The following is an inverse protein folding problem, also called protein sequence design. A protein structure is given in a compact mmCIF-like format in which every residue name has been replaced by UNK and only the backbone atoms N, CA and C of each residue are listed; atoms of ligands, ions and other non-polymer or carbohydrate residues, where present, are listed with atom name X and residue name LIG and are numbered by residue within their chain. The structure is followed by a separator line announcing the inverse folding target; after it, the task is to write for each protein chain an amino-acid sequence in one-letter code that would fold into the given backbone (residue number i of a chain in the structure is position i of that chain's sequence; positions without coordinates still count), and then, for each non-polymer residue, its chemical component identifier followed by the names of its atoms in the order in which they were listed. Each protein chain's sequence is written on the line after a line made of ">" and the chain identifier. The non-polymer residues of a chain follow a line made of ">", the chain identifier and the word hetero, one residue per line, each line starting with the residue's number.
data_IF_257601256486
#
_entry.id   IF_257601256486
#
_cell.length_a   1.000
_cell.length_b   1.000
_cell.length_c   1.000
_cell.angle_alpha   90.00
_cell.angle_beta   90.00
_cell.angle_gamma   90.00
#
_symmetry.space_group_name_H-M   'P 1'
#
loop_
_entity.id
_entity.type
_entity.pdbx_description
1 polymer ?
#
# COMPACT_ATOMS: atom_id res chain seq x y z
N UNK A 1 -0.19 -28.41 -13.01
CA UNK A 1 0.67 -26.88 -12.14
C UNK A 1 0.50 -27.42 -10.60
N UNK A 2 1.78 -27.73 -10.35
CA UNK A 2 1.63 -27.89 -8.81
C UNK A 2 0.70 -26.59 -8.19
N UNK A 3 0.30 -26.05 -6.68
CA UNK A 3 0.10 -24.82 -6.39
C UNK A 3 0.83 -24.18 -5.98
N UNK A 4 2.37 -24.16 -6.17
CA UNK A 4 3.41 -23.17 -5.46
C UNK A 4 3.54 -22.90 -7.20
N UNK A 5 3.83 -23.21 -8.34
CA UNK A 5 4.13 -22.50 -9.57
C UNK A 5 2.41 -21.67 -9.96
N UNK A 6 1.44 -21.85 -9.31
CA UNK A 6 0.45 -20.75 -9.39
C UNK A 6 0.56 -19.71 -8.56
N UNK A 7 0.64 -19.81 -7.78
CA UNK A 7 1.24 -18.96 -6.51
C UNK A 7 2.51 -17.97 -7.11
N UNK A 8 3.75 -18.86 -7.41
CA UNK A 8 4.61 -17.93 -8.14
C UNK A 8 4.30 -17.43 -8.92
N UNK A 9 3.58 -17.39 -10.11
CA UNK A 9 2.97 -17.13 -11.69
C UNK A 9 2.00 -15.79 -11.48
N UNK A 10 1.29 -15.82 -10.14
CA UNK A 10 0.21 -15.10 -9.86
C UNK A 10 1.24 -13.91 -9.26
N UNK A 11 1.99 -13.83 -8.26
CA UNK A 11 3.03 -13.39 -7.92
C UNK A 11 3.55 -12.50 -8.66
N UNK A 12 4.45 -12.99 -10.00
CA UNK A 12 5.15 -12.01 -10.89
C UNK A 12 4.27 -11.39 -11.58
N UNK A 13 3.31 -12.25 -12.45
CA UNK A 13 1.90 -10.98 -12.89
C UNK A 13 1.46 -9.96 -12.02
N UNK A 14 1.58 -10.31 -10.91
CA UNK A 14 1.14 -8.99 -9.91
C UNK A 14 1.77 -7.51 -9.68
N UNK A 15 3.08 -8.39 -9.74
CA UNK A 15 4.55 -6.97 -9.71
C UNK A 15 4.45 -6.69 -10.61
N UNK A 16 4.48 -7.13 -12.16
CA UNK A 16 4.16 -6.70 -13.82
C UNK A 16 3.21 -5.65 -13.60
N UNK A 17 2.01 -5.77 -13.42
CA UNK A 17 0.90 -5.05 -13.49
C UNK A 17 0.82 -4.39 -12.15
N UNK A 18 1.94 -4.00 -11.28
CA UNK A 18 2.07 -3.36 -10.29
C UNK A 18 3.12 -1.95 -10.65
N UNK A 19 3.85 -2.57 -11.69
CA UNK A 19 4.92 -1.91 -12.39
C UNK A 19 4.17 -0.95 -13.15
N UNK A 20 3.36 -1.31 -14.54
CA UNK A 20 3.16 -0.91 -15.29
C UNK A 20 2.23 0.06 -14.71
N UNK A 21 0.89 -0.27 -13.72
CA UNK A 21 0.39 0.77 -12.97
C UNK A 21 0.67 2.08 -12.33
N UNK A 22 1.68 1.77 -11.60
CA UNK A 22 2.91 2.83 -11.40
C UNK A 22 3.14 3.93 -12.35
N UNK A 23 4.08 3.29 -13.17
CA UNK A 23 4.01 4.76 -14.16
C UNK A 23 2.99 5.16 -15.00
N UNK A 24 2.01 4.32 -15.52
CA UNK A 24 0.46 4.83 -15.86
C UNK A 24 0.25 6.15 -15.02
N UNK A 25 -0.14 5.66 -13.82
CA UNK A 25 -0.48 6.62 -12.64
C UNK A 25 0.52 8.06 -12.53
N UNK A 26 1.91 7.80 -12.30
CA UNK A 26 2.51 9.17 -12.48
C UNK A 26 2.58 9.86 -13.53
N UNK A 27 2.68 9.40 -14.68
CA UNK A 27 2.76 9.80 -15.93
C UNK A 27 1.43 10.28 -16.47
N UNK A 28 0.13 9.93 -16.50
CA UNK A 28 -0.93 10.60 -16.25
C UNK A 28 -1.22 11.95 -15.30
N UNK A 29 -0.78 11.56 -14.27
CA UNK A 29 -0.78 12.73 -13.09
C UNK A 29 -0.18 14.19 -13.71
N UNK A 30 1.57 13.40 -14.41
CA UNK A 30 2.10 14.73 -14.74
C UNK A 30 1.60 15.55 -15.84
N UNK A 31 1.43 14.60 -16.62
CA UNK A 31 0.46 15.01 -17.64
C UNK A 31 -0.19 16.40 -17.68
N UNK A 32 -1.78 15.32 -16.81
CA UNK A 32 -2.21 16.61 -16.15
C UNK A 32 -2.17 18.11 -15.27
N UNK A 33 -1.06 17.71 -14.46
CA UNK A 33 -0.48 18.81 -13.85
C UNK A 33 -0.12 19.99 -14.71
N UNK A 34 1.01 19.64 -15.86
CA UNK A 34 1.59 20.51 -16.70
C UNK A 34 0.37 21.64 -17.22
N UNK A 35 -1.02 21.11 -17.62
CA UNK A 35 -1.90 22.20 -17.99
C UNK A 35 -2.57 23.11 -16.53
N UNK A 36 -2.30 22.79 -15.92
CA UNK A 36 -2.94 23.31 -14.57
C UNK A 36 -2.32 22.99 -12.58
N UNK A 37 -1.27 23.76 -12.71
CA UNK A 37 -0.45 23.41 -11.46
C UNK A 37 -1.38 23.07 -10.11
N UNK A 38 -2.60 23.79 -10.08
CA UNK A 38 -2.99 23.76 -8.77
C UNK A 38 -3.73 22.15 -8.31
N UNK A 39 -3.55 21.46 -9.93
CA UNK A 39 -4.36 20.30 -9.48
C UNK A 39 -2.75 19.41 -8.91
N UNK A 40 -1.61 20.20 -9.32
CA UNK A 40 -0.81 19.02 -8.50
C UNK A 40 -0.88 19.66 -6.83
N UNK A 41 -1.19 20.59 -6.82
CA UNK A 41 -1.19 20.68 -4.57
C UNK A 41 -2.28 19.94 -4.06
N UNK A 42 -3.26 19.93 -4.95
CA UNK A 42 -4.41 19.21 -4.42
C UNK A 42 -3.92 17.49 -4.44
N UNK A 43 -3.05 16.68 -5.61
CA UNK A 43 -2.19 15.65 -5.71
C UNK A 43 -1.58 15.55 -4.27
N UNK A 44 -0.55 16.65 -4.36
CA UNK A 44 0.29 16.55 -3.73
C UNK A 44 -0.04 16.19 -1.78
N UNK A 45 -1.39 17.10 -1.73
CA UNK A 45 -1.95 16.95 -0.66
C UNK A 45 -2.31 15.46 0.02
N UNK A 46 -2.44 14.88 -0.97
CA UNK A 46 -3.27 13.51 -0.71
C UNK A 46 -1.97 12.53 -0.85
N UNK A 47 -0.81 12.59 -1.16
CA UNK A 47 0.46 12.05 -1.19
C UNK A 47 1.13 12.05 0.26
N UNK A 48 1.28 13.68 1.14
CA UNK A 48 1.41 13.64 2.46
C UNK A 48 0.67 13.13 2.97
N UNK A 49 -0.96 12.98 3.20
CA UNK A 49 -1.94 12.57 3.85
C UNK A 49 -1.18 10.53 4.20
N UNK A 50 -1.26 10.37 2.57
CA UNK A 50 -0.77 8.85 2.73
C UNK A 50 0.38 8.61 3.57
N UNK A 51 1.37 9.01 3.25
CA UNK A 51 2.84 9.31 3.82
C UNK A 51 2.16 9.36 5.43
N UNK A 52 1.81 10.39 5.84
CA UNK A 52 1.24 10.36 7.48
C UNK A 52 0.44 9.25 7.94
N UNK A 53 0.04 8.51 7.09
CA UNK A 53 -0.78 7.18 7.69
C UNK A 53 -0.48 6.06 7.42
N UNK A 54 0.86 5.93 6.83
CA UNK A 54 1.67 4.78 6.99
C UNK A 54 2.45 5.25 7.77
N UNK A 55 3.35 6.22 7.87
CA UNK A 55 4.35 6.76 9.09
C UNK A 55 3.73 6.09 10.10
N UNK A 56 2.13 6.47 10.43
CA UNK A 56 1.50 5.81 11.93
C UNK A 56 1.71 4.98 12.03
N UNK A 57 1.10 3.78 10.91
CA UNK A 57 1.08 2.92 11.17
C UNK A 57 2.60 1.56 11.09
N UNK A 58 3.61 2.42 10.45
CA UNK A 58 4.71 1.73 10.74
C UNK A 58 5.15 2.19 12.29
N UNK A 59 4.90 3.36 12.20
CA UNK A 59 5.49 3.77 13.84
C UNK A 59 5.00 2.86 14.96
N UNK A 60 3.75 2.27 15.05
CA UNK A 60 2.46 1.59 15.79
C UNK A 60 2.92 0.02 15.45
N UNK A 61 3.85 -0.99 14.42
CA UNK A 61 4.21 -1.96 14.25
C UNK A 61 5.05 -2.02 15.32
N UNK A 62 5.16 -3.78 16.03
CA UNK A 62 5.12 -4.17 16.94
C UNK A 62 6.98 -4.16 16.63
N UNK A 63 7.41 -4.36 18.04
CA UNK A 63 9.15 -3.56 17.74
C UNK A 63 9.83 -5.47 17.69
N UNK A 64 8.89 -6.34 17.74
CA UNK A 64 9.15 -7.63 17.80
C UNK A 64 8.42 -8.46 16.57
N UNK A 65 8.84 -9.60 15.94
CA UNK A 65 8.40 -10.39 14.63
C UNK A 65 7.65 -12.02 15.57
N UNK A 66 6.47 -11.60 15.52
CA UNK A 66 5.90 -13.07 16.07
C UNK A 66 5.99 -14.27 15.96
N UNK A 67 5.81 -15.11 16.28
CA UNK A 67 6.14 -16.38 15.74
C UNK A 67 5.43 -17.19 14.15
N UNK A 68 4.29 -16.61 14.00
CA UNK A 68 3.61 -16.98 12.63
C UNK A 68 4.31 -16.44 11.87
N UNK A 69 5.01 -14.89 12.01
CA UNK A 69 6.38 -14.24 11.09
C UNK A 69 7.14 -14.69 10.80
N UNK A 70 7.82 -15.26 12.07
CA UNK A 70 9.22 -16.17 11.81
C UNK A 70 9.32 -17.18 11.07
N UNK A 71 7.88 -18.04 11.14
CA UNK A 71 8.13 -19.18 10.27
C UNK A 71 7.79 -19.04 8.72
N UNK A 72 7.07 -17.56 8.27
CA UNK A 72 6.82 -17.13 7.12
C UNK A 72 8.41 -16.62 6.08
N UNK A 73 9.23 -16.01 7.55
CA UNK A 73 10.38 -15.60 7.00
C UNK A 73 11.52 -16.84 6.77
N UNK A 74 11.23 -17.74 7.68
CA UNK A 74 12.10 -18.87 7.66
C UNK A 74 12.00 -19.83 6.43
N UNK A 75 10.32 -20.08 5.90
CA UNK A 75 10.31 -20.54 4.99
C UNK A 75 10.63 -19.97 3.66
N UNK A 76 10.76 -18.80 3.52
CA UNK A 76 11.59 -17.63 2.53
C UNK A 76 12.51 -17.94 2.15
N UNK A 77 13.52 -18.54 3.21
CA UNK A 77 14.82 -18.72 3.38
C UNK A 77 15.29 -17.15 4.07
N UNK A 78 14.68 -16.46 4.98
CA UNK A 78 14.92 -14.90 5.11
C UNK A 78 15.43 -14.95 6.83
N UNK A 79 16.52 -14.93 7.10
CA UNK A 79 16.95 -14.69 8.76
C UNK A 79 16.13 -13.73 9.56
N UNK A 80 15.04 -14.32 10.53
CA UNK A 80 14.51 -13.82 11.38
C UNK A 80 15.26 -13.42 12.09
N UNK A 81 16.45 -13.23 13.08
CA UNK A 81 16.81 -12.58 13.95
C UNK A 81 17.65 -11.24 13.25
N UNK A 82 18.02 -11.18 12.09
CA UNK A 82 18.50 -9.66 10.56
C UNK A 82 17.76 -8.71 11.11
N UNK A 83 18.81 -7.82 11.54
CA UNK A 83 17.79 -6.63 11.41
C UNK A 83 16.99 -6.00 10.14
N UNK A 84 17.58 -6.18 9.27
CA UNK A 84 16.87 -5.87 7.96
C UNK A 84 15.40 -6.45 8.31
N UNK A 85 14.96 -7.95 8.48
CA UNK A 85 14.59 -8.47 9.09
C UNK A 85 12.73 -7.58 9.71
N UNK A 86 13.74 -7.16 10.01
CA UNK A 86 12.71 -6.35 11.85
C UNK A 86 11.87 -5.25 10.77
N UNK A 87 12.81 -4.55 10.41
CA UNK A 87 12.59 -3.27 9.32
C UNK A 87 11.95 -3.79 8.27
N UNK A 88 11.57 -4.72 7.45
CA UNK A 88 10.92 -5.30 6.49
C UNK A 88 9.11 -5.92 7.71
N UNK A 89 9.46 -6.27 7.80
CA UNK A 89 8.43 -6.46 8.91
C UNK A 89 7.30 -5.35 9.36
N UNK A 90 8.11 -4.00 10.01
CA UNK A 90 7.35 -3.18 10.24
C UNK A 90 6.88 -2.43 8.98
N UNK A 91 7.71 -2.32 7.96
CA UNK A 91 7.56 -1.75 6.25
C UNK A 91 6.14 -2.60 5.96
N UNK A 92 6.02 -3.70 6.10
CA UNK A 92 4.60 -4.48 5.44
C UNK A 92 3.73 -4.51 6.87
N UNK A 93 3.99 -4.22 8.00
CA UNK A 93 2.74 -4.26 8.66
C UNK A 93 2.09 -2.70 8.37
N UNK A 94 2.65 -1.48 8.65
CA UNK A 94 2.56 -0.12 8.34
C UNK A 94 1.72 -0.20 6.83
N UNK A 95 2.32 -1.15 5.54
CA UNK A 95 1.87 -0.74 3.97
C UNK A 95 0.07 -1.57 4.76
N UNK A 96 -0.15 -2.76 4.96
CA UNK A 96 -1.32 -3.57 5.51
C UNK A 96 -2.27 -2.83 5.91
N UNK A 97 -1.53 -1.61 7.34
CA UNK A 97 -2.49 -0.82 7.73
C UNK A 97 -2.60 0.13 7.22
N UNK A 98 -2.08 0.82 6.60
CA UNK A 98 -2.49 2.01 5.16
C UNK A 98 -3.81 1.42 4.46
N UNK A 99 -3.62 0.00 3.79
CA UNK A 99 -4.49 -0.23 2.82
C UNK A 99 -5.38 -0.22 3.76
N UNK A 100 -5.45 -1.05 5.20
CA UNK A 100 -6.86 -1.22 5.63
C UNK A 100 -7.50 0.54 5.83
N UNK A 101 -7.14 0.97 6.53
CA UNK A 101 -7.44 2.60 6.93
C UNK A 101 -8.24 3.39 5.46
N UNK A 102 -6.93 3.23 4.60
CA UNK A 102 -8.17 3.48 3.20
C UNK A 102 -9.27 3.13 2.90
N UNK A 103 -9.08 1.44 3.34
CA UNK A 103 -10.65 1.41 2.76
C UNK A 103 -11.61 1.36 3.54
N UNK A 104 -11.34 1.45 4.58
CA UNK A 104 -12.51 2.17 5.41
C UNK A 104 -13.14 3.78 4.83
N UNK A 105 -11.74 4.35 5.05
CA UNK A 105 -11.96 5.47 4.39
C UNK A 105 -12.50 5.81 3.08
N UNK A 106 -12.58 4.40 2.05
CA UNK A 106 -12.91 4.61 0.70
C UNK A 106 -14.59 4.26 1.36
N UNK A 107 -14.77 3.53 1.81
CA UNK A 107 -16.25 2.89 2.11
C UNK A 107 -16.81 4.54 3.14
N UNK A 108 -16.59 4.91 3.86
CA UNK A 108 -17.08 6.21 4.23
C UNK A 108 -17.46 7.37 3.42
N UNK A 109 -16.02 7.39 2.56
CA UNK A 109 -16.31 8.52 1.03
C UNK A 109 -16.95 8.04 -0.07
N UNK A 110 -17.37 7.17 0.04
CA UNK A 110 -18.86 6.33 -0.78
C UNK A 110 -20.03 6.16 -0.44
N UNK A 111 -20.54 6.21 0.83
CA UNK A 111 -21.97 6.42 1.68
C UNK A 111 -21.83 7.93 1.52
N UNK A 112 -21.03 8.91 1.97
CA UNK A 112 -21.53 10.22 1.62
C UNK A 112 -21.32 10.51 0.20
N UNK A 113 -20.70 10.58 -1.00
CA UNK A 113 -21.28 10.39 -1.79
C UNK A 113 -22.08 9.57 -2.21
N UNK A 114 -23.17 8.94 -2.10
CA UNK A 114 -23.94 8.38 -2.34
C UNK A 114 -25.28 9.43 -1.76
N UNK A 115 -25.16 9.59 -0.42
CA UNK A 115 -26.01 10.78 0.38
C UNK A 115 -26.14 12.06 -0.47
N UNK A 116 -24.64 12.70 -0.57
CA UNK A 116 -24.68 13.88 -0.95
C UNK A 116 -25.62 14.23 -2.91
N UNK A 117 -25.19 12.81 -3.21
CA UNK A 117 -25.87 12.96 -4.65
C UNK A 117 -27.50 12.44 -4.64
N UNK A 118 -27.87 12.21 -3.71
CA UNK A 118 -29.28 12.48 -3.76
C UNK A 118 -29.98 13.37 -3.27
N UNK A 119 -29.62 13.97 -2.00
CA UNK A 119 -29.95 15.37 -1.32
C UNK A 119 -29.58 16.89 -2.18
N UNK A 120 -28.27 16.47 -3.22
CA UNK A 120 -28.27 17.71 -4.49
C UNK A 120 -28.53 16.82 -6.01
#
# INVERSE_FOLDING_TARGET
>A
MDQDQLIDLGLYASYILLAVATVAAIVMNLINSLGNPKSLIKSGIGIVVLGLIFFIGYSMAPAEIDLVSQRAFEANKVDPNAASTLTTYRLIGGAMTTTLVLLVLAVVGLVYSSIARVVR
#
